data_IF_492766615398
#
_entry.id   IF_492766615398
#
_cell.length_a   1.000
_cell.length_b   1.000
_cell.length_c   1.000
_cell.angle_alpha   90.00
_cell.angle_beta   90.00
_cell.angle_gamma   90.00
#
_symmetry.space_group_name_H-M   'P 1'
#
loop_
_entity.id
_entity.type
_entity.pdbx_description
1 polymer ?
#
# COMPACT_ATOMS: atom_id res chain seq x y z
N UNK A 1 13.00 6.59 8.84
CA UNK A 1 12.79 5.29 8.22
C UNK A 1 13.48 5.88 6.59
N UNK A 2 14.49 5.95 6.38
CA UNK A 2 14.99 6.79 5.36
C UNK A 2 14.71 6.10 3.95
N UNK A 3 14.41 4.77 3.98
CA UNK A 3 13.79 4.10 2.63
C UNK A 3 12.70 4.40 1.87
N UNK A 4 11.85 4.98 3.16
CA UNK A 4 10.65 5.22 2.61
C UNK A 4 10.49 6.40 1.81
N UNK A 5 11.23 7.46 2.51
CA UNK A 5 11.41 8.81 1.90
C UNK A 5 12.12 8.51 0.32
N UNK A 6 13.29 7.87 0.33
CA UNK A 6 14.00 7.96 -0.77
C UNK A 6 13.33 7.39 -1.92
N UNK A 7 12.47 5.91 -1.50
CA UNK A 7 11.62 5.83 -2.43
C UNK A 7 10.56 6.42 -3.13
N UNK A 8 9.96 7.28 -2.30
CA UNK A 8 9.04 8.31 -2.59
C UNK A 8 9.91 9.35 -3.65
N UNK A 9 10.94 10.13 -3.05
CA UNK A 9 11.83 10.85 -4.18
C UNK A 9 11.82 10.27 -5.59
N UNK A 10 12.19 8.98 -5.61
CA UNK A 10 12.16 8.36 -6.97
C UNK A 10 10.88 8.11 -7.36
N UNK A 11 9.77 8.29 -6.81
CA UNK A 11 8.15 7.90 -7.45
C UNK A 11 8.03 9.54 -8.11
N UNK A 12 8.32 10.68 -7.06
CA UNK A 12 8.14 12.48 -7.48
C UNK A 12 8.85 12.09 -8.53
N UNK A 13 10.23 11.54 -9.44
CA UNK A 13 10.82 11.72 -10.34
C UNK A 13 10.38 10.90 -11.70
N UNK A 14 9.72 10.54 -11.25
CA UNK A 14 8.86 9.14 -12.21
C UNK A 14 7.39 9.80 -12.91
N UNK A 15 6.96 10.35 -11.76
CA UNK A 15 5.69 10.97 -12.36
C UNK A 15 6.37 12.81 -13.18
N UNK A 16 7.40 13.08 -12.56
CA UNK A 16 7.90 14.19 -13.44
C UNK A 16 8.29 13.66 -15.01
N UNK A 17 8.98 12.73 -15.21
CA UNK A 17 9.47 11.93 -16.39
C UNK A 17 8.58 11.88 -17.03
N UNK A 18 6.85 10.97 -16.15
CA UNK A 18 5.57 10.59 -17.15
C UNK A 18 5.11 12.15 -17.64
N UNK A 19 5.16 13.50 -16.95
CA UNK A 19 4.25 14.29 -17.45
C UNK A 19 5.10 14.56 -18.44
N UNK A 20 6.92 15.04 -18.87
CA UNK A 20 7.32 15.29 -19.62
C UNK A 20 7.56 14.23 -21.06
N UNK A 21 6.53 13.21 -20.70
CA UNK A 21 7.02 11.82 -21.73
C UNK A 21 5.54 11.85 -22.19
N UNK A 22 4.74 13.15 -21.97
CA UNK A 22 2.70 12.84 -22.30
C UNK A 22 2.37 12.15 -21.53
N UNK A 23 2.28 11.85 -20.26
CA UNK A 23 1.71 10.61 -19.53
C UNK A 23 1.67 9.37 -20.09
N UNK A 24 2.74 8.92 -20.70
CA UNK A 24 3.02 7.45 -21.08
C UNK A 24 2.78 6.65 -20.05
N UNK A 25 1.94 5.48 -20.71
CA UNK A 25 1.63 4.47 -19.75
C UNK A 25 2.61 3.50 -19.37
N UNK A 26 3.83 3.52 -19.81
CA UNK A 26 4.95 3.06 -19.23
C UNK A 26 6.01 3.11 -17.91
N UNK A 27 5.33 4.42 -17.74
CA UNK A 27 5.77 4.78 -16.50
C UNK A 27 4.61 4.33 -15.44
N UNK A 28 2.91 3.86 -15.37
CA UNK A 28 2.66 3.30 -14.66
C UNK A 28 3.32 2.09 -13.71
N UNK A 29 4.03 0.91 -14.07
CA UNK A 29 4.62 0.21 -13.95
C UNK A 29 5.56 0.32 -12.87
N UNK A 30 6.50 1.08 -13.08
CA UNK A 30 7.53 1.52 -12.06
C UNK A 30 6.90 1.98 -11.33
N UNK A 31 6.03 3.02 -11.17
CA UNK A 31 5.19 4.02 -9.93
C UNK A 31 4.33 2.98 -9.16
N UNK A 32 3.39 2.04 -10.23
CA UNK A 32 2.77 1.21 -9.08
C UNK A 32 3.78 0.34 -8.11
N UNK A 33 4.30 -0.39 -8.87
CA UNK A 33 5.48 -1.03 -7.82
C UNK A 33 5.56 -0.34 -6.59
N UNK A 34 6.55 1.10 -6.86
CA UNK A 34 7.00 1.79 -5.72
C UNK A 34 6.38 1.91 -4.89
N UNK A 35 5.10 2.05 -5.38
CA UNK A 35 4.25 2.86 -4.39
C UNK A 35 3.30 1.72 -3.30
N UNK A 36 3.09 0.32 -3.94
CA UNK A 36 2.56 -0.71 -3.43
C UNK A 36 3.83 -1.29 -2.66
N UNK A 37 5.16 -1.60 -2.52
CA UNK A 37 6.47 -1.29 -2.03
C UNK A 37 6.33 -0.50 -0.43
N UNK A 38 6.02 0.79 -0.79
CA UNK A 38 6.26 1.85 0.27
C UNK A 38 4.91 1.72 1.03
N UNK A 39 3.58 1.27 0.50
CA UNK A 39 2.37 0.85 1.63
C UNK A 39 2.97 -0.58 1.95
N UNK A 40 3.21 -1.25 1.73
CA UNK A 40 3.99 -2.67 2.19
C UNK A 40 5.18 -2.20 3.83
N UNK A 41 5.89 -1.52 3.24
CA UNK A 41 6.48 -0.91 4.56
C UNK A 41 6.07 -0.18 5.30
N UNK A 42 5.35 0.47 4.82
CA UNK A 42 4.07 1.73 6.11
C UNK A 42 3.43 0.44 6.90
N UNK A 43 2.71 -0.37 6.47
CA UNK A 43 1.94 -1.30 6.73
C UNK A 43 2.28 -2.39 7.67
N UNK A 44 3.89 -2.82 7.22
CA UNK A 44 4.76 -3.54 8.01
C UNK A 44 5.49 -2.86 9.30
N UNK A 45 5.69 -1.57 9.04
CA UNK A 45 5.86 -0.86 10.34
C UNK A 45 5.14 -1.13 11.54
N UNK A 46 3.92 -0.73 10.88
CA UNK A 46 2.45 0.23 11.62
C UNK A 46 1.96 -1.31 12.61
N UNK A 47 2.00 -2.88 12.13
CA UNK A 47 1.75 -4.03 12.61
C UNK A 47 3.27 -4.39 13.34
N UNK A 48 4.16 -3.90 13.47
CA UNK A 48 5.51 -3.99 14.50
C UNK A 48 5.42 -2.88 15.88
N UNK A 49 4.71 -1.83 15.40
CA UNK A 49 4.39 -1.15 16.30
C UNK A 49 3.68 -1.22 17.32
N UNK A 50 2.73 -2.20 16.58
CA UNK A 50 1.03 -2.63 17.20
C UNK A 50 1.89 -3.86 18.42
N UNK A 51 2.80 -4.50 17.88
CA UNK A 51 3.91 -5.77 18.88
C UNK A 51 4.57 -5.16 19.77
N UNK A 52 5.25 -3.89 19.58
CA UNK A 52 5.51 -2.95 20.43
C UNK A 52 5.40 -2.39 21.05
N UNK A 53 3.98 -2.11 22.12
CA UNK A 53 3.24 -1.33 22.38
C UNK A 53 4.04 -0.48 23.36
N UNK A 54 4.81 -1.12 24.45
CA UNK A 54 5.67 -0.46 25.35
C UNK A 54 6.55 0.98 25.22
N UNK A 55 6.74 1.16 23.53
CA UNK A 55 7.69 2.24 22.97
C UNK A 55 6.42 2.95 22.55
N UNK A 56 5.43 2.65 21.89
CA UNK A 56 4.20 3.60 21.10
C UNK A 56 2.81 3.08 21.53
N UNK A 57 1.98 4.10 22.51
CA UNK A 57 0.93 3.83 22.99
C UNK A 57 -0.26 3.54 21.80
N UNK A 58 -0.03 3.26 21.17
CA UNK A 58 -1.54 3.11 20.28
C UNK A 58 -2.72 2.50 20.78
N UNK A 59 -3.81 3.29 20.59
CA UNK A 59 -5.08 2.86 20.81
C UNK A 59 -6.06 1.86 20.59
N UNK A 60 -5.68 0.60 20.87
CA UNK A 60 -5.90 -0.46 19.89
C UNK A 60 -6.23 -1.35 21.21
N UNK A 61 -7.41 -1.78 20.97
CA UNK A 61 -7.92 -3.02 22.16
C UNK A 61 -6.62 -4.27 22.26
N UNK A 62 -6.26 -4.79 24.08
CA UNK A 62 -5.46 -5.53 24.15
C UNK A 62 -5.82 -6.76 23.76
N UNK A 63 -6.80 -7.80 22.94
CA UNK A 63 -7.21 -8.65 22.30
C UNK A 63 -6.52 -8.74 20.99
N UNK A 64 -6.68 -7.58 20.42
CA UNK A 64 -6.08 -7.48 18.91
C UNK A 64 -4.55 -7.64 18.77
N UNK A 65 -3.87 -6.88 20.17
CA UNK A 65 -2.61 -6.63 20.23
C UNK A 65 -1.87 -8.43 20.50
N UNK A 66 -2.46 -9.20 21.63
CA UNK A 66 -1.89 -10.26 21.90
C UNK A 66 -2.69 -11.72 20.20
N UNK A 67 -3.20 -10.82 19.50
CA UNK A 67 -3.58 -11.28 18.13
C UNK A 67 -2.16 -11.35 17.45
N UNK A 68 -1.62 -10.03 17.52
CA UNK A 68 -0.49 -10.00 16.33
C UNK A 68 1.14 -10.18 17.29
N UNK A 69 0.69 -10.35 18.57
CA UNK A 69 1.76 -10.61 19.44
C UNK A 69 2.39 -12.39 19.34
N UNK A 70 1.17 -12.97 18.80
CA UNK A 70 1.30 -14.46 18.59
C UNK A 70 1.63 -14.83 17.31
N UNK A 71 1.43 -13.70 16.12
CA UNK A 71 1.25 -13.98 15.10
C UNK A 71 2.79 -13.70 14.51
N UNK A 72 3.29 -15.56 14.17
CA UNK A 72 4.92 -15.34 13.78
C UNK A 72 4.46 -15.43 11.73
N UNK A 73 5.74 -15.07 11.10
CA UNK A 73 5.74 -14.46 9.72
C UNK A 73 5.12 -13.66 9.08
N UNK A 74 5.41 -12.25 9.18
CA UNK A 74 4.89 -11.17 8.61
C UNK A 74 4.93 -10.45 7.39
N UNK A 75 6.12 -11.63 6.89
CA UNK A 75 7.12 -11.27 5.35
C UNK A 75 6.23 -10.96 4.39
N UNK A 76 5.35 -11.27 3.92
CA UNK A 76 4.48 -11.36 2.70
C UNK A 76 3.52 -9.97 3.22
N UNK A 77 3.02 -9.09 1.92
CA UNK A 77 1.59 -8.15 1.87
C UNK A 77 0.76 -9.17 1.80
N UNK A 78 0.66 -10.15 1.62
CA UNK A 78 -0.44 -11.06 1.73
C UNK A 78 -0.92 -11.07 3.14
N UNK A 79 -0.28 -11.75 3.91
CA UNK A 79 -0.39 -11.98 5.11
C UNK A 79 -0.62 -10.76 5.80
N UNK A 80 0.15 -9.62 5.82
CA UNK A 80 -0.25 -8.08 6.37
C UNK A 80 -1.50 -7.67 5.74
N UNK A 81 -2.05 -7.98 4.51
CA UNK A 81 -3.10 -7.40 4.06
C UNK A 81 -4.37 -8.16 5.00
N UNK A 82 -4.31 -9.57 5.07
CA UNK A 82 -5.61 -10.83 5.51
C UNK A 82 -5.48 -10.42 6.80
N UNK A 83 -4.75 -10.00 7.75
CA UNK A 83 -4.21 -9.52 8.96
C UNK A 83 -5.06 -8.51 9.83
N UNK A 84 -4.67 -7.50 9.10
CA UNK A 84 -5.44 -6.01 9.08
C UNK A 84 -6.44 -5.94 8.82
N UNK A 85 -6.99 -6.81 7.59
CA UNK A 85 -8.38 -7.03 7.40
C UNK A 85 -9.49 -7.68 8.64
N UNK A 86 -9.07 -8.85 9.18
CA UNK A 86 -9.63 -9.92 9.86
C UNK A 86 -9.60 -8.76 11.20
N UNK A 87 -9.14 -7.72 11.83
CA UNK A 87 -9.81 -7.24 12.26
C UNK A 87 -9.81 -6.02 12.72
N UNK A 88 -10.42 -5.48 11.04
CA UNK A 88 -10.76 -3.92 10.52
C UNK A 88 -9.81 -2.84 11.32
N UNK A 89 -8.26 -3.30 11.08
CA UNK A 89 -7.30 -2.40 12.04
C UNK A 89 -7.12 -0.92 11.13
N UNK A 90 -7.59 -0.62 9.81
CA UNK A 90 -7.60 0.51 9.09
C UNK A 90 -8.84 1.40 9.42
N UNK A 91 -10.26 0.82 10.27
CA UNK A 91 -11.14 1.56 10.04
C UNK A 91 -11.94 1.53 8.79
N UNK A 92 -11.83 0.52 8.14
CA UNK A 92 -12.52 0.71 6.54
C UNK A 92 -14.07 0.79 7.04
N UNK A 93 -14.86 1.69 6.50
CA UNK A 93 -16.25 1.28 6.47
C UNK A 93 -16.73 0.51 5.57
N UNK A 94 -17.66 0.15 6.01
CA UNK A 94 -18.91 -1.42 5.93
C UNK A 94 -18.95 -0.70 4.16
N UNK A 95 -18.38 -1.30 3.05
CA UNK A 95 -18.86 -1.73 1.87
C UNK A 95 -17.79 -0.14 1.21
N UNK A 96 -16.75 0.33 1.77
CA UNK A 96 -15.97 0.58 1.11
C UNK A 96 -14.57 -0.96 0.41
N UNK A 97 -14.09 -0.55 -0.75
CA UNK A 97 -13.45 -0.96 -1.11
C UNK A 97 -11.65 -1.43 -0.84
N UNK A 98 -11.14 -0.79 0.08
CA UNK A 98 -9.61 -0.27 0.57
C UNK A 98 -8.80 -1.83 0.30
N UNK A 99 -9.21 -2.88 1.31
CA UNK A 99 -9.14 -4.18 1.17
C UNK A 99 -8.79 -4.86 0.10
N UNK A 100 -9.87 -4.65 -1.01
CA UNK A 100 -10.00 -5.39 -1.77
C UNK A 100 -9.21 -5.02 -2.96
N UNK A 101 -8.91 -3.38 -2.78
CA UNK A 101 -7.85 -2.64 -3.88
C UNK A 101 -6.59 -3.11 -3.03
N UNK A 102 -6.30 -3.08 -2.09
CA UNK A 102 -4.96 -3.87 -1.21
C UNK A 102 -4.28 -5.25 -2.53
N UNK A 103 -5.37 -6.11 -1.74
CA UNK A 103 -5.40 -7.56 -2.58
C UNK A 103 -5.24 -7.22 -4.29
N UNK A 104 -5.79 -6.66 -4.72
CA UNK A 104 -5.78 -6.53 -6.39
C UNK A 104 -4.44 -6.03 -6.28
N UNK A 105 -3.61 -4.90 -5.58
CA UNK A 105 -2.80 -4.37 -5.87
C UNK A 105 -1.61 -4.95 -5.37
N UNK A 106 -1.26 -5.59 -4.77
CA UNK A 106 -0.57 -7.29 -4.11
C UNK A 106 -0.39 -8.29 -5.84
N UNK A 107 -1.85 -8.44 -5.99
CA UNK A 107 -1.53 -9.42 -7.27
C UNK A 107 -0.79 -9.02 -8.19
N UNK A 108 -1.13 -7.87 -8.61
CA UNK A 108 -0.72 -6.50 -9.56
C UNK A 108 1.20 -6.33 -9.36
N UNK A 109 1.81 -5.91 -8.52
CA UNK A 109 2.60 -6.44 -8.32
C UNK A 109 3.36 -8.23 -8.32
N UNK A 110 2.94 -8.64 -7.73
CA UNK A 110 3.50 -10.38 -8.01
C UNK A 110 3.51 -10.39 -9.29
N UNK A 111 3.23 -9.75 -10.24
CA UNK A 111 3.45 -9.95 -11.83
C UNK A 111 4.94 -10.19 -12.27
N UNK A 112 5.53 -8.75 -11.10
CA UNK A 112 6.89 -8.66 -11.38
C UNK A 112 7.79 -9.65 -10.78
N UNK A 113 7.25 -10.09 -9.41
CA UNK A 113 7.91 -11.06 -8.29
C UNK A 113 8.15 -12.38 -8.91
N UNK A 114 8.80 -12.66 -8.09
CA UNK A 114 8.91 -14.39 -8.34
C UNK A 114 8.06 -15.43 -7.41
N UNK A 115 6.67 -14.57 -7.32
CA UNK A 115 5.50 -15.00 -6.58
C UNK A 115 4.74 -15.30 -7.60
N UNK A 116 4.92 -14.85 -9.01
CA UNK A 116 3.71 -15.06 -9.81
C UNK A 116 3.45 -16.48 -10.54
N UNK A 117 3.94 -17.31 -9.30
CA UNK A 117 3.55 -19.00 -9.26
C UNK A 117 2.24 -19.27 -9.70
N UNK A 118 1.27 -18.28 -8.91
CA UNK A 118 -0.11 -18.77 -9.28
C UNK A 118 -1.15 -18.21 -10.01
N UNK A 119 -0.32 -17.16 -10.97
CA UNK A 119 -0.91 -16.77 -12.07
C UNK A 119 -2.60 -16.08 -11.69
N UNK A 120 -2.31 -15.24 -10.51
CA UNK A 120 -3.78 -15.14 -9.72
C UNK A 120 -4.59 -14.07 -9.80
N UNK A 121 -4.03 -13.63 -11.40
CA UNK A 121 -4.93 -12.19 -12.48
C UNK A 121 -5.16 -12.94 -13.33
N UNK A 122 -4.83 -14.63 -13.76
CA UNK A 122 -4.56 -15.01 -15.02
C UNK A 122 -5.70 -16.37 -14.94
N UNK A 123 -5.67 -16.54 -13.66
CA UNK A 123 -6.98 -17.72 -13.61
C UNK A 123 -8.45 -17.55 -13.87
N UNK A 124 -8.91 -17.78 -15.22
CA UNK A 124 -10.03 -17.71 -15.29
C UNK A 124 -10.48 -17.47 -17.23
N UNK A 125 -12.05 -18.10 -17.89
CA UNK A 125 -11.88 -18.37 -19.03
C UNK A 125 -12.25 -16.62 -19.65
N UNK A 126 -12.24 -15.74 -18.79
CA UNK A 126 -12.05 -14.18 -19.10
C UNK A 126 -10.89 -14.03 -19.45
N UNK A 127 -9.72 -14.07 -19.05
CA UNK A 127 -8.39 -13.73 -18.60
C UNK A 127 -7.50 -13.96 -19.09
N UNK A 128 -7.51 -14.32 -20.83
CA UNK A 128 -6.38 -13.41 -22.11
C UNK A 128 -6.53 -11.95 -21.83
N UNK A 129 -7.14 -11.08 -21.31
CA UNK A 129 -6.92 -9.55 -21.09
C UNK A 129 -5.35 -9.54 -19.96
N UNK A 130 -5.06 -10.55 -19.29
CA UNK A 130 -3.83 -9.80 -18.00
C UNK A 130 -2.25 -10.60 -19.15
N UNK A 131 -2.55 -11.41 -20.29
CA UNK A 131 -1.19 -11.80 -20.52
C UNK A 131 -0.41 -10.17 -20.58
N UNK A 132 -0.60 -9.29 -21.37
CA UNK A 132 -0.45 -8.56 -21.41
C UNK A 132 -0.25 -7.82 -20.39
N UNK A 133 1.23 -7.29 -19.80
CA UNK A 133 1.67 -6.04 -19.13
C UNK A 133 0.94 -4.31 -18.91
N UNK A 134 0.26 -4.29 -20.31
CA UNK A 134 -0.07 -2.46 -20.51
C UNK A 134 -1.70 -2.96 -19.64
N UNK A 135 -2.06 -4.44 -19.68
CA UNK A 135 -3.27 -4.63 -19.41
C UNK A 135 -3.73 -4.63 -17.91
N UNK A 136 -2.35 -4.48 -17.08
CA UNK A 136 -2.37 -4.70 -15.55
C UNK A 136 -2.04 -3.80 -14.95
N UNK A 137 -0.86 -3.05 -15.58
CA UNK A 137 -0.26 -1.78 -15.30
C UNK A 137 -1.08 -0.36 -15.85
N UNK A 138 -2.72 -0.58 -15.67
CA UNK A 138 -3.29 0.39 -16.23
C UNK A 138 -3.14 1.93 -15.39
N UNK A 139 -3.70 3.15 -15.63
CA UNK A 139 -4.16 4.23 -15.12
C UNK A 139 -5.10 3.99 -13.68
N UNK A 140 -6.17 2.90 -13.97
CA UNK A 140 -7.22 2.36 -12.78
C UNK A 140 -6.50 1.92 -11.59
N UNK A 141 -5.29 1.01 -11.94
CA UNK A 141 -4.39 0.10 -11.02
C UNK A 141 -3.59 1.19 -10.65
N UNK A 142 -2.96 2.18 -10.90
CA UNK A 142 -2.29 3.55 -10.76
C UNK A 142 -3.35 4.30 -9.91
N UNK A 143 -4.44 5.01 -9.92
CA UNK A 143 -5.33 5.79 -9.01
C UNK A 143 -5.49 4.91 -7.70
N UNK A 144 -5.96 3.38 -8.25
CA UNK A 144 -5.93 2.46 -6.84
C UNK A 144 -4.86 2.35 -5.98
N UNK A 145 -3.30 2.42 -6.59
CA UNK A 145 -2.26 2.65 -5.69
C UNK A 145 -2.42 3.89 -4.88
N UNK A 146 -2.17 5.34 -5.85
CA UNK A 146 -2.81 6.52 -5.20
C UNK A 146 -3.24 6.41 -3.67
N UNK A 147 -4.08 6.10 -4.20
CA UNK A 147 -5.96 6.15 -3.11
C UNK A 147 -5.61 5.68 -1.79
N UNK A 148 -4.94 4.13 -2.19
CA UNK A 148 -4.70 2.83 -1.29
C UNK A 148 -3.47 3.83 -0.24
N UNK A 149 -2.34 4.61 -0.54
CA UNK A 149 -1.12 5.35 0.30
C UNK A 149 -1.86 6.18 0.67
N UNK A 150 -2.59 7.06 0.15
CA UNK A 150 -3.21 8.03 0.62
C UNK A 150 -4.21 7.60 2.05
N UNK A 151 -4.54 6.76 1.84
CA UNK A 151 -5.74 6.15 3.08
C UNK A 151 -4.68 5.80 4.17
N UNK A 152 -3.89 4.54 3.83
CA UNK A 152 -2.97 4.53 5.01
C UNK A 152 -1.99 5.46 5.21
N UNK A 153 -1.81 6.53 4.87
CA UNK A 153 -0.83 7.47 5.66
C UNK A 153 -1.69 8.32 6.68
N UNK A 154 -2.82 8.81 5.93
CA UNK A 154 -3.33 9.74 6.69
C UNK A 154 -4.32 8.51 8.02
N UNK A 155 -4.38 7.44 8.03
CA UNK A 155 -4.67 6.63 8.89
C UNK A 155 -3.64 6.64 10.47
N UNK A 156 -2.46 6.04 9.44
CA UNK A 156 -1.09 6.40 10.12
C UNK A 156 -0.82 7.38 10.87
N UNK A 157 -1.06 8.56 10.39
CA UNK A 157 -0.46 9.89 10.87
C UNK A 157 -1.40 10.55 11.64
N UNK A 158 -2.68 10.62 11.17
CA UNK A 158 -3.73 10.97 12.19
C UNK A 158 -4.68 10.50 12.62
N UNK A 159 -4.40 9.50 12.80
CA UNK A 159 -5.35 8.46 13.27
C UNK A 159 -4.46 7.23 14.77
N UNK A 160 -3.23 7.05 13.95
CA UNK A 160 -2.21 6.57 15.00
C UNK A 160 -1.31 7.04 15.01
N UNK A 161 -0.83 8.98 15.14
CA UNK A 161 0.76 9.20 15.01
C UNK A 161 1.38 8.64 16.08
N UNK A 162 2.76 8.40 15.78
CA UNK A 162 3.97 8.06 16.57
C UNK A 162 3.82 8.77 17.95
N UNK A 163 4.26 8.31 19.16
CA UNK A 163 4.95 9.16 20.04
C UNK A 163 5.41 10.46 20.30
N UNK A 164 4.91 11.47 20.46
CA UNK A 164 5.92 12.99 20.19
C UNK A 164 5.70 13.68 19.12
N UNK A 165 4.86 12.66 18.33
CA UNK A 165 4.79 13.40 16.80
C UNK A 165 3.25 13.72 16.80
N UNK A 166 3.09 15.32 16.47
CA UNK A 166 1.96 15.98 16.20
C UNK A 166 1.71 15.16 14.39
N UNK A 167 0.27 14.95 14.65
CA UNK A 167 -0.66 14.48 13.29
C UNK A 167 -0.46 15.56 12.53
N UNK A 168 0.09 14.90 11.27
CA UNK A 168 0.42 15.56 9.54
C UNK A 168 -0.98 15.67 8.97
N UNK A 169 -1.12 17.09 8.70
CA UNK A 169 -2.60 17.19 7.72
C UNK A 169 -2.65 17.02 6.80
N UNK A 170 -3.22 15.89 5.99
CA UNK A 170 -3.29 15.51 4.59
C UNK A 170 -2.84 16.82 3.75
N UNK A 171 -3.02 17.99 3.64
CA UNK A 171 -2.76 19.03 2.81
C UNK A 171 -1.36 19.03 2.77
N UNK A 172 -0.60 18.76 3.67
CA UNK A 172 0.93 18.76 3.42
C UNK A 172 1.53 17.25 2.97
N UNK A 173 0.05 16.37 2.78
CA UNK A 173 1.12 15.11 2.05
C UNK A 173 1.46 15.45 0.51
N UNK A 174 2.37 15.26 0.72
CA UNK A 174 2.81 15.44 -1.00
C UNK A 174 2.65 14.45 -2.05
N UNK A 175 1.91 15.19 -3.14
CA UNK A 175 0.92 14.15 -4.06
C UNK A 175 1.59 14.96 -5.48
N UNK A 176 2.40 13.87 -5.50
CA UNK A 176 2.72 14.44 -7.04
C UNK A 176 2.30 13.98 -8.52
N UNK A 177 1.09 13.37 -8.15
CA UNK A 177 0.05 13.11 -9.18
C UNK A 177 -1.24 13.84 -9.29
N UNK A 178 -0.91 15.18 -8.01
CA UNK A 178 -2.14 16.53 -8.28
C UNK A 178 -0.73 17.31 -9.38
N UNK A 179 -1.57 17.53 -10.21
CA UNK A 179 -1.19 18.52 -11.43
C UNK A 179 -1.36 19.40 -10.60
N UNK A 180 -0.81 20.96 -10.47
CA UNK A 180 -1.11 22.06 -10.38
C UNK A 180 -1.48 22.44 -11.84
#
# INVERSE_FOLDING_TARGET
MDNVNYNFEIVELLYEAKRQQHDDARFNKPIIILLVAIIECILYDFIERLKQRTIDPINVRNQIIDFFKNASGVDELKKIIQRIESQNLLHVAKGDSLYKDLDYLRKVRNRLHIQNKYNELDCGKENDKYKDEANVFTHSALQKAQHCLEYIIDFCCNHNPRWNKVALPMSEFPRPWDVN
#
